data_IF_825691972731
#
_entry.id   IF_825691972731
#
_cell.length_a   1.000
_cell.length_b   1.000
_cell.length_c   1.000
_cell.angle_alpha   90.00
_cell.angle_beta   90.00
_cell.angle_gamma   90.00
#
_symmetry.space_group_name_H-M   'P 1'
#
loop_
_entity.id
_entity.type
_entity.pdbx_description
1 polymer ?
#
# COMPACT_ATOMS: atom_id res chain seq x y z
N UNK A 1 26.28 -20.87 -1.63
CA UNK A 1 25.71 -20.73 -0.47
C UNK A 1 24.61 -19.46 -0.68
N UNK A 2 23.37 -19.65 -1.26
CA UNK A 2 22.40 -18.30 -0.87
C UNK A 2 21.96 -18.15 0.24
N UNK A 3 22.04 -17.28 0.96
CA UNK A 3 21.70 -16.26 2.17
C UNK A 3 20.10 -16.82 2.29
N UNK A 4 19.73 -16.43 3.40
CA UNK A 4 18.29 -15.78 3.58
C UNK A 4 18.23 -14.83 4.77
N UNK A 5 17.95 -13.95 4.96
CA UNK A 5 17.51 -13.46 6.31
C UNK A 5 16.21 -13.19 7.26
N UNK A 6 15.93 -13.63 8.35
CA UNK A 6 14.98 -13.79 9.36
C UNK A 6 15.23 -13.35 10.03
N UNK A 7 14.79 -12.33 10.51
CA UNK A 7 14.82 -11.54 12.15
C UNK A 7 15.96 -11.16 11.77
N UNK A 8 16.08 -10.16 11.06
CA UNK A 8 17.62 -9.48 10.91
C UNK A 8 18.69 -10.50 10.75
N UNK A 9 18.58 -11.90 11.00
CA UNK A 9 19.85 -12.87 11.29
C UNK A 9 20.27 -13.05 9.77
N UNK A 10 20.91 -13.20 9.28
CA UNK A 10 21.54 -14.24 7.79
C UNK A 10 22.06 -15.65 8.39
N UNK A 11 21.08 -16.39 7.58
CA UNK A 11 21.49 -18.16 7.25
C UNK A 11 21.40 -18.37 5.75
N UNK A 12 22.71 -19.75 5.66
CA UNK A 12 22.89 -20.33 4.68
C UNK A 12 21.24 -21.09 4.58
N UNK A 13 21.15 -20.95 3.63
CA UNK A 13 19.74 -21.76 2.78
C UNK A 13 19.92 -23.15 2.07
N UNK A 14 21.18 -23.05 2.39
CA UNK A 14 21.45 -24.86 1.91
C UNK A 14 21.54 -25.60 3.27
N UNK A 15 22.09 -24.69 4.09
CA UNK A 15 21.92 -25.65 6.13
C UNK A 15 20.43 -26.39 6.18
N UNK A 16 19.40 -25.25 5.28
CA UNK A 16 18.19 -25.90 5.47
C UNK A 16 17.50 -27.27 5.24
N UNK A 17 16.84 -27.88 6.07
CA UNK A 17 16.01 -29.04 6.03
C UNK A 17 15.11 -28.82 5.03
N UNK A 18 14.69 -30.46 3.51
CA UNK A 18 13.84 -30.01 2.76
C UNK A 18 12.77 -29.30 2.89
N UNK A 19 12.10 -29.62 4.30
CA UNK A 19 10.86 -29.03 4.51
C UNK A 19 11.08 -27.62 4.67
N UNK A 20 12.14 -26.98 5.47
CA UNK A 20 12.56 -25.62 5.78
C UNK A 20 13.03 -24.47 4.30
N UNK A 21 13.45 -25.11 3.11
CA UNK A 21 13.76 -25.47 1.98
C UNK A 21 12.10 -24.88 1.39
N UNK A 22 11.75 -25.49 1.46
CA UNK A 22 10.11 -26.03 0.80
C UNK A 22 9.42 -24.97 1.62
N UNK A 23 9.73 -24.65 2.98
CA UNK A 23 8.81 -23.35 3.80
C UNK A 23 9.60 -21.87 3.27
N UNK A 24 10.61 -21.87 3.11
CA UNK A 24 11.29 -20.88 2.65
C UNK A 24 10.87 -19.95 1.17
N UNK A 25 10.61 -21.30 0.17
CA UNK A 25 9.87 -21.35 -1.35
C UNK A 25 8.49 -20.43 -1.25
N UNK A 26 8.04 -20.90 -0.48
CA UNK A 26 6.12 -20.89 0.09
C UNK A 26 6.54 -18.95 0.41
N UNK A 27 7.22 -19.00 1.61
CA UNK A 27 7.29 -17.67 1.75
C UNK A 27 7.97 -16.61 0.78
N UNK A 28 8.67 -17.32 -0.24
CA UNK A 28 9.00 -15.86 -1.38
C UNK A 28 7.52 -15.96 -2.18
N UNK A 29 7.08 -16.83 -2.59
CA UNK A 29 5.95 -16.76 -3.01
C UNK A 29 4.84 -15.75 -2.35
N UNK A 30 4.45 -15.77 -1.09
CA UNK A 30 3.66 -14.89 -0.44
C UNK A 30 3.98 -13.27 -0.30
N UNK A 31 5.20 -13.24 -0.82
CA UNK A 31 6.02 -11.98 -0.62
C UNK A 31 5.68 -11.32 -2.10
N UNK A 32 5.91 -12.31 -2.97
CA UNK A 32 5.55 -11.62 -4.21
C UNK A 32 4.24 -11.47 -4.75
N UNK A 33 3.76 -12.20 -4.57
CA UNK A 33 2.01 -12.39 -4.31
C UNK A 33 1.63 -10.56 -3.84
N UNK A 34 2.01 -10.35 -2.59
CA UNK A 34 2.39 -9.04 -1.59
C UNK A 34 2.37 -7.92 -2.44
N UNK A 35 3.84 -8.00 -3.22
CA UNK A 35 4.13 -7.08 -3.88
C UNK A 35 3.07 -6.75 -4.75
N UNK A 36 3.05 -7.96 -5.75
CA UNK A 36 2.01 -7.63 -6.90
C UNK A 36 0.70 -6.99 -6.36
N UNK A 37 0.06 -6.86 -5.58
CA UNK A 37 -1.07 -6.06 -4.53
C UNK A 37 -0.51 -4.97 -4.35
N UNK A 38 0.36 -4.58 -3.81
CA UNK A 38 0.40 -3.50 -3.39
C UNK A 38 0.74 -2.47 -5.13
N UNK A 39 1.43 -2.81 -6.00
CA UNK A 39 1.53 -2.09 -7.01
C UNK A 39 -0.12 -1.91 -7.83
N UNK A 40 -0.55 -3.19 -7.64
CA UNK A 40 -2.24 -2.68 -7.79
C UNK A 40 -2.74 -1.97 -6.91
N UNK A 41 -2.76 -1.54 -6.17
CA UNK A 41 -3.27 -0.66 -4.81
C UNK A 41 -2.60 0.78 -5.18
N UNK A 42 -1.12 0.97 -5.44
CA UNK A 42 -0.72 2.08 -6.43
C UNK A 42 -1.67 2.75 -7.74
N UNK A 43 -1.80 2.03 -8.42
CA UNK A 43 -2.52 2.08 -9.76
C UNK A 43 -3.76 2.55 -9.60
N UNK A 44 -4.75 1.94 -8.31
CA UNK A 44 -5.77 2.40 -7.93
C UNK A 44 -5.72 3.79 -7.21
N UNK A 45 -4.86 3.70 -5.91
CA UNK A 45 -4.94 4.89 -5.53
C UNK A 45 -4.52 6.34 -6.21
N UNK A 46 -4.03 6.21 -7.48
CA UNK A 46 -3.65 6.97 -8.79
C UNK A 46 -4.50 7.49 -9.02
N UNK A 47 -5.91 6.43 -10.02
CA UNK A 47 -7.30 6.67 -10.45
C UNK A 47 -8.18 7.20 -9.27
N UNK A 48 -8.32 6.92 -8.13
CA UNK A 48 -8.86 7.90 -7.49
C UNK A 48 -8.79 9.06 -7.40
N UNK A 49 -7.36 9.72 -7.35
CA UNK A 49 -6.28 10.96 -6.83
C UNK A 49 -7.15 12.07 -7.88
N UNK A 50 -7.10 10.88 -9.49
CA UNK A 50 -7.61 11.48 -10.66
C UNK A 50 -9.61 11.92 -10.29
N UNK A 51 -10.12 10.82 -9.77
CA UNK A 51 -11.59 11.08 -9.81
C UNK A 51 -12.29 11.70 -9.05
N UNK A 52 -11.15 12.04 -7.93
CA UNK A 52 -11.49 12.95 -6.59
C UNK A 52 -11.02 14.36 -7.15
N UNK A 53 -10.17 14.28 -8.19
CA UNK A 53 -9.80 15.78 -8.57
C UNK A 53 -11.08 16.39 -9.74
N UNK A 54 -11.47 15.16 -10.97
CA UNK A 54 -12.59 15.54 -11.86
C UNK A 54 -13.78 15.91 -11.07
N UNK A 55 -14.48 15.23 -9.63
CA UNK A 55 -15.72 15.58 -9.05
C UNK A 55 -15.30 16.85 -8.85
N UNK A 56 -14.06 17.09 -8.39
CA UNK A 56 -14.01 18.67 -7.35
C UNK A 56 -14.83 19.83 -8.22
N UNK A 57 -14.02 19.81 -9.59
CA UNK A 57 -13.91 20.44 -10.91
C UNK A 57 -15.48 20.25 -11.30
N UNK A 58 -16.07 19.11 -11.18
CA UNK A 58 -18.03 19.27 -11.11
C UNK A 58 -18.59 20.10 -10.03
N UNK A 59 -18.33 20.15 -8.78
CA UNK A 59 -18.28 20.23 -7.38
C UNK A 59 -18.32 22.14 -7.91
N UNK A 60 -16.88 22.56 -8.28
CA UNK A 60 -16.97 23.70 -8.58
C UNK A 60 -18.29 24.65 -9.76
N UNK A 61 -18.56 23.74 -10.28
CA UNK A 61 -19.45 24.18 -11.94
C UNK A 61 -21.22 24.22 -10.77
N UNK A 62 -21.04 23.47 -10.45
CA UNK A 62 -22.49 23.49 -9.66
C UNK A 62 -22.81 24.06 -8.31
N UNK A 63 -24.17 24.52 -8.10
CA UNK A 63 -24.54 25.57 -7.32
C UNK A 63 -23.90 24.84 -5.98
N UNK A 64 -23.75 23.49 -5.83
CA UNK A 64 -24.04 22.87 -4.76
C UNK A 64 -22.96 23.43 -3.77
N UNK A 65 -23.67 23.85 -2.49
CA UNK A 65 -22.59 24.25 -1.34
C UNK A 65 -22.66 23.12 -0.06
N UNK A 66 -21.15 23.38 0.35
CA UNK A 66 -20.95 22.33 1.63
C UNK A 66 -22.33 22.54 2.74
N UNK A 67 -22.55 21.23 3.33
CA UNK A 67 -23.96 21.32 3.89
C UNK A 67 -23.13 21.43 5.07
N UNK A 68 -21.87 21.30 5.91
CA UNK A 68 -21.22 21.97 6.62
C UNK A 68 -20.40 22.37 6.95
N UNK A 69 -20.17 23.57 7.04
CA UNK A 69 -19.64 24.89 7.35
C UNK A 69 -18.71 24.41 8.17
N UNK A 70 -17.75 23.81 7.82
CA UNK A 70 -17.28 23.89 10.04
C UNK A 70 -16.30 25.19 9.85
N UNK A 71 -17.23 25.97 10.37
CA UNK A 71 -16.41 27.47 10.63
C UNK A 71 -14.88 27.19 11.03
N UNK A 72 -14.14 27.37 10.31
CA UNK A 72 -13.02 27.68 10.47
C UNK A 72 -12.08 28.78 11.33
N UNK A 73 -13.19 29.47 12.49
CA UNK A 73 -13.41 29.94 13.53
C UNK A 73 -12.56 30.06 14.45
N UNK A 74 -12.13 29.39 14.92
CA UNK A 74 -11.15 29.58 16.45
C UNK A 74 -9.88 28.61 16.31
N UNK A 75 -8.41 29.07 16.09
CA UNK A 75 -7.60 28.47 16.41
C UNK A 75 -6.69 30.13 16.57
N UNK A 76 -6.80 30.86 17.25
CA UNK A 76 -6.25 31.98 17.96
C UNK A 76 -6.48 32.33 19.26
N UNK A 77 -5.45 31.91 20.42
CA UNK A 77 -5.60 32.80 21.85
C UNK A 77 -4.07 31.65 22.43
#
# INVERSE_FOLDING_TARGET
MPKVTVDEIEYNSEDLTETGKATLASLQFLESQMQKMRNEIAVYQTAQMSYVAALKVEIEKSDVKPSAEKDQSNAKT
#
